data_IF_884371943506
#
_entry.id   IF_884371943506
#
_cell.length_a   1.000
_cell.length_b   1.000
_cell.length_c   1.000
_cell.angle_alpha   90.00
_cell.angle_beta   90.00
_cell.angle_gamma   90.00
#
_symmetry.space_group_name_H-M   'P 1'
#
loop_
_entity.id
_entity.type
_entity.pdbx_description
1 polymer ?
#
# COMPACT_ATOMS: atom_id res chain seq x y z
N UNK A 1 25.72 13.57 67.80
CA UNK A 1 25.58 14.48 66.19
C UNK A 1 24.94 14.83 65.71
N UNK A 2 24.62 15.73 65.57
CA UNK A 2 23.31 16.21 64.94
C UNK A 2 23.32 15.99 63.23
N UNK A 3 22.03 15.61 62.52
CA UNK A 3 21.88 16.09 61.63
C UNK A 3 20.39 16.36 60.88
N UNK A 4 20.23 17.51 60.54
CA UNK A 4 19.25 18.06 59.84
C UNK A 4 18.39 17.53 59.17
N UNK A 5 17.09 17.47 59.13
CA UNK A 5 16.27 17.18 58.13
C UNK A 5 15.46 18.49 57.51
N UNK A 6 15.80 18.81 56.30
CA UNK A 6 15.57 19.78 55.60
C UNK A 6 14.01 19.42 55.38
N UNK A 7 13.70 20.46 55.96
CA UNK A 7 12.12 20.53 55.26
C UNK A 7 12.07 21.11 54.03
N UNK A 8 11.39 20.81 52.88
CA UNK A 8 10.91 21.86 51.67
C UNK A 8 9.20 21.15 51.71
N UNK A 9 8.61 21.64 52.97
CA UNK A 9 7.07 22.35 52.31
C UNK A 9 6.88 23.82 52.45
N UNK A 10 6.42 24.15 51.18
CA UNK A 10 6.19 24.77 51.01
C UNK A 10 5.20 25.10 50.09
N UNK A 11 4.20 25.79 49.87
CA UNK A 11 3.52 26.41 48.82
C UNK A 11 2.58 25.32 47.56
N UNK A 12 1.30 24.78 47.84
CA UNK A 12 0.69 24.12 47.33
C UNK A 12 -0.95 23.88 48.00
N UNK A 13 -1.71 25.67 48.64
CA UNK A 13 -2.53 24.78 49.51
C UNK A 13 -4.12 24.36 48.83
N UNK A 14 -4.12 23.62 47.78
CA UNK A 14 -5.28 22.81 47.76
C UNK A 14 -5.64 22.33 48.85
N UNK A 15 -7.11 22.71 49.32
CA UNK A 15 -8.18 21.94 49.93
C UNK A 15 -8.11 20.68 49.53
N UNK A 16 -7.69 19.92 50.08
CA UNK A 16 -7.89 18.34 49.88
C UNK A 16 -9.43 18.17 50.82
N UNK A 17 -10.45 18.10 50.51
CA UNK A 17 -11.55 18.00 51.05
C UNK A 17 -11.73 16.36 50.63
N UNK A 18 -11.31 15.32 51.62
CA UNK A 18 -11.33 13.91 51.34
C UNK A 18 -13.19 14.03 51.50
N UNK A 19 -12.62 13.41 50.08
CA UNK A 19 -14.11 12.38 49.48
C UNK A 19 -14.26 11.49 50.29
N UNK A 20 -15.17 11.83 51.20
CA UNK A 20 -15.43 10.51 52.24
C UNK A 20 -17.08 9.89 51.09
N UNK A 21 -16.50 8.84 50.65
CA UNK A 21 -17.45 8.30 50.11
C UNK A 21 -19.11 7.77 50.71
N UNK A 22 -20.31 8.42 50.83
CA UNK A 22 -21.52 8.07 51.43
C UNK A 22 -21.53 6.61 50.79
N UNK A 23 -21.86 5.93 51.84
CA UNK A 23 -21.84 4.44 52.21
C UNK A 23 -23.33 3.92 51.22
N UNK A 24 -23.96 4.94 50.29
CA UNK A 24 -25.18 4.23 49.81
C UNK A 24 -24.84 4.22 48.33
N UNK A 25 -23.53 4.67 48.00
CA UNK A 25 -23.08 4.53 46.35
C UNK A 25 -23.35 2.93 46.13
N UNK A 26 -24.25 2.50 45.34
CA UNK A 26 -24.52 1.13 45.13
C UNK A 26 -23.19 0.53 43.97
N UNK A 27 -22.83 -0.46 44.45
CA UNK A 27 -21.55 -0.88 43.98
C UNK A 27 -21.67 -1.49 42.49
N UNK A 28 -22.84 -1.47 41.95
CA UNK A 28 -23.72 -1.85 40.80
C UNK A 28 -23.31 -0.80 40.15
N UNK A 29 -23.59 0.19 40.18
CA UNK A 29 -23.61 1.55 39.73
C UNK A 29 -22.09 1.99 38.84
N UNK A 30 -21.12 1.40 39.64
CA UNK A 30 -19.63 1.78 39.58
C UNK A 30 -19.21 0.88 38.29
N UNK A 31 -19.97 -0.42 38.50
CA UNK A 31 -19.21 -1.15 37.89
C UNK A 31 -19.94 -1.04 36.17
N UNK A 32 -21.25 -0.57 36.26
CA UNK A 32 -21.70 -0.86 34.75
C UNK A 32 -21.50 0.43 33.90
N UNK A 33 -20.68 1.54 34.84
CA UNK A 33 -19.64 2.82 34.10
C UNK A 33 -18.79 1.85 33.70
N UNK A 34 -18.12 1.40 34.34
CA UNK A 34 -16.62 0.80 34.01
C UNK A 34 -16.40 0.05 32.64
N UNK A 35 -17.78 -0.93 32.66
CA UNK A 35 -17.74 -1.74 31.34
C UNK A 35 -18.14 -0.66 30.52
N UNK A 36 -18.99 0.23 30.41
CA UNK A 36 -19.64 0.70 29.47
C UNK A 36 -18.23 1.79 28.35
N UNK A 37 -17.42 2.15 30.00
CA UNK A 37 -16.19 2.60 29.04
C UNK A 37 -15.04 1.53 28.67
N UNK A 38 -14.82 0.48 28.92
CA UNK A 38 -13.71 -0.28 28.48
C UNK A 38 -14.22 -0.34 27.15
N UNK A 39 -15.63 -0.90 26.69
CA UNK A 39 -16.04 -1.32 25.75
C UNK A 39 -16.06 -0.42 24.18
N UNK A 40 -16.21 1.48 25.13
CA UNK A 40 -15.96 2.53 23.98
C UNK A 40 -14.37 2.60 23.60
N UNK A 41 -13.32 2.14 24.80
CA UNK A 41 -12.26 2.05 24.09
C UNK A 41 -12.06 1.12 22.96
N UNK A 42 -12.55 -0.20 23.05
CA UNK A 42 -12.44 -1.39 21.85
C UNK A 42 -12.57 -0.74 20.56
N UNK A 43 -14.40 -0.20 20.54
CA UNK A 43 -14.46 0.28 19.31
C UNK A 43 -13.80 1.12 18.58
N UNK A 44 -13.31 2.26 19.62
CA UNK A 44 -12.25 3.33 19.27
C UNK A 44 -11.29 2.70 18.06
N UNK A 45 -10.13 1.99 18.89
CA UNK A 45 -9.50 1.16 18.04
C UNK A 45 -9.43 0.32 16.87
N UNK A 46 -10.75 -0.84 17.24
CA UNK A 46 -11.17 -1.29 15.48
C UNK A 46 -11.46 -0.52 14.85
N UNK A 47 -12.16 0.99 15.36
CA UNK A 47 -12.83 2.05 14.01
C UNK A 47 -11.80 2.56 13.36
N UNK A 48 -10.34 2.79 14.26
CA UNK A 48 -9.23 3.61 13.51
C UNK A 48 -8.52 2.71 12.93
N UNK A 49 -8.58 1.17 12.97
CA UNK A 49 -8.15 0.20 12.44
C UNK A 49 -8.71 0.27 11.05
N UNK A 50 -10.12 0.11 11.10
CA UNK A 50 -10.64 -0.16 10.06
C UNK A 50 -10.67 0.92 9.17
N UNK A 51 -10.61 2.35 9.75
CA UNK A 51 -10.05 3.30 8.83
C UNK A 51 -9.05 3.58 8.07
N UNK A 52 -8.27 2.99 8.89
CA UNK A 52 -6.65 3.35 8.43
C UNK A 52 -6.55 2.07 7.07
N UNK A 53 -7.23 0.55 7.68
CA UNK A 53 -7.08 -0.60 6.33
C UNK A 53 -7.61 0.13 4.99
N UNK A 54 -9.32 0.54 5.06
CA UNK A 54 -9.88 1.20 4.30
C UNK A 54 -9.59 2.15 3.09
N UNK A 55 -8.32 2.85 4.05
CA UNK A 55 -7.87 3.99 3.13
C UNK A 55 -6.62 3.36 2.63
N UNK A 56 -5.82 2.49 3.09
CA UNK A 56 -4.95 1.67 2.69
C UNK A 56 -5.38 0.62 0.94
N UNK A 57 -6.50 0.85 1.48
CA UNK A 57 -6.80 -0.34 0.51
C UNK A 57 -7.69 0.92 -1.13
N UNK A 58 -7.86 1.85 -0.37
CA UNK A 58 -8.99 2.76 -1.02
C UNK A 58 -7.61 3.94 -2.09
N UNK A 59 -6.45 4.25 -1.37
CA UNK A 59 -5.54 5.27 -2.22
C UNK A 59 -4.42 4.61 -3.11
N UNK A 60 -4.86 5.11 -4.62
CA UNK A 60 -3.53 4.51 -5.65
C UNK A 60 -2.10 5.74 -5.21
N UNK A 61 -2.12 7.06 -4.15
CA UNK A 61 -0.94 7.34 -4.19
C UNK A 61 0.12 6.95 -3.59
N UNK A 62 -0.42 5.64 -2.93
CA UNK A 62 0.44 4.23 -1.93
C UNK A 62 2.21 3.75 -2.84
N UNK A 63 1.29 3.63 -4.59
CA UNK A 63 1.67 3.00 -5.84
C UNK A 63 3.16 3.93 -5.55
N UNK A 64 2.90 5.72 -5.48
CA UNK A 64 4.64 5.89 -5.59
C UNK A 64 5.52 6.26 -4.96
N UNK A 65 5.28 5.49 -3.66
CA UNK A 65 6.06 5.66 -2.27
C UNK A 65 6.78 3.87 -2.47
N UNK A 66 6.61 2.92 -3.61
CA UNK A 66 7.55 1.76 -3.38
C UNK A 66 8.60 1.76 -4.37
N UNK A 67 8.37 2.78 -5.22
CA UNK A 67 9.63 2.71 -6.35
C UNK A 67 11.19 3.25 -5.97
N UNK A 68 11.16 3.53 -4.74
CA UNK A 68 12.60 4.25 -4.45
C UNK A 68 12.70 3.32 -3.27
N UNK A 69 12.18 2.54 -2.22
CA UNK A 69 13.05 1.33 -1.49
C UNK A 69 14.03 0.43 -2.21
N UNK A 70 13.79 -0.13 -3.54
CA UNK A 70 14.13 -1.27 -4.18
C UNK A 70 15.16 -0.66 -5.39
N UNK A 71 15.36 0.71 -5.71
CA UNK A 71 16.55 1.44 -6.25
C UNK A 71 17.36 1.44 -5.89
N UNK A 72 18.49 0.41 -5.54
CA UNK A 72 20.21 0.67 -5.32
C UNK A 72 20.20 1.59 -6.77
N UNK A 73 21.02 2.11 -6.72
CA UNK A 73 22.17 3.17 -7.84
C UNK A 73 21.83 2.27 -9.30
N UNK A 74 21.38 3.29 -9.97
CA UNK A 74 21.84 3.36 -11.93
C UNK A 74 20.95 4.05 -12.68
N UNK A 75 21.54 5.35 -12.52
CA UNK A 75 21.10 6.63 -13.98
C UNK A 75 20.18 7.40 -13.50
N UNK A 76 19.91 8.65 -12.46
CA UNK A 76 19.44 9.65 -12.98
C UNK A 76 18.59 10.18 -14.34
N UNK A 77 17.82 10.88 -14.53
CA UNK A 77 16.92 12.21 -13.73
C UNK A 77 16.21 12.67 -14.45
N UNK A 78 15.00 13.07 -13.53
CA UNK A 78 14.38 14.38 -14.39
C UNK A 78 13.43 14.51 -13.45
N UNK A 79 13.50 15.92 -13.08
CA UNK A 79 12.44 16.39 -11.90
C UNK A 79 11.40 16.81 -11.91
N UNK A 80 10.75 16.69 -10.83
CA UNK A 80 9.69 18.36 -10.55
C UNK A 80 9.82 18.16 -8.27
N UNK A 81 9.43 19.37 -7.65
CA UNK A 81 9.51 19.44 -6.55
C UNK A 81 8.29 19.29 -6.56
N UNK A 82 7.82 18.19 -5.89
CA UNK A 82 6.54 17.39 -5.26
C UNK A 82 6.58 17.21 -4.15
N UNK A 83 5.93 17.29 -2.52
CA UNK A 83 6.62 16.82 -1.93
C UNK A 83 6.69 15.51 -1.48
N UNK A 84 7.50 14.82 -0.89
CA UNK A 84 8.26 13.40 -1.42
C UNK A 84 7.12 12.37 -1.11
N UNK A 85 6.49 11.63 -1.27
CA UNK A 85 5.37 10.57 -1.06
C UNK A 85 5.57 9.52 -0.02
N UNK A 86 7.13 9.65 0.13
CA UNK A 86 7.85 8.81 1.04
C UNK A 86 7.38 9.81 2.45
N UNK A 87 7.12 11.07 2.72
CA UNK A 87 6.76 11.31 3.59
C UNK A 87 5.40 11.24 4.25
N UNK A 88 4.51 11.19 3.28
CA UNK A 88 3.05 10.68 3.66
C UNK A 88 2.47 9.87 4.22
N UNK A 89 3.08 8.24 3.24
CA UNK A 89 2.64 7.19 4.03
C UNK A 89 3.83 7.28 5.42
N UNK A 90 4.82 7.50 5.87
CA UNK A 90 5.80 7.56 7.47
C UNK A 90 4.58 8.84 8.22
N UNK A 91 3.55 9.40 7.27
CA UNK A 91 3.35 10.75 8.39
C UNK A 91 1.91 9.68 8.59
N UNK A 92 1.47 9.02 8.29
CA UNK A 92 0.00 8.12 8.06
C UNK A 92 0.40 7.05 9.09
N UNK A 93 1.69 6.53 9.15
CA UNK A 93 1.92 5.12 9.99
C UNK A 93 2.01 5.94 11.07
N UNK A 94 2.55 7.38 11.53
CA UNK A 94 3.05 8.11 12.85
C UNK A 94 2.10 8.78 13.22
N UNK A 95 1.05 9.08 12.10
CA UNK A 95 -0.43 9.47 12.83
C UNK A 95 -0.87 8.37 13.26
N UNK A 96 -1.63 7.30 12.94
CA UNK A 96 -2.09 5.89 13.71
C UNK A 96 -1.57 5.49 14.69
N UNK A 97 -0.41 5.27 14.48
CA UNK A 97 0.16 4.86 16.20
C UNK A 97 0.43 6.46 17.19
N UNK A 98 0.54 7.56 16.68
CA UNK A 98 0.18 8.93 17.65
C UNK A 98 -0.85 8.37 18.25
N UNK A 99 -2.25 8.29 17.50
CA UNK A 99 -3.05 8.02 17.67
C UNK A 99 -3.64 7.35 19.02
N UNK A 100 -3.39 5.42 18.21
CA UNK A 100 -3.66 4.98 19.26
C UNK A 100 -2.64 5.19 20.74
N UNK A 101 -1.39 5.71 20.28
CA UNK A 101 -0.81 6.08 21.52
C UNK A 101 -1.57 7.14 22.92
N UNK A 102 -2.04 8.26 22.07
CA UNK A 102 -2.80 9.44 22.97
C UNK A 102 -3.93 8.53 23.35
N UNK A 103 -4.76 7.36 23.00
CA UNK A 103 -5.68 7.02 23.17
C UNK A 103 -5.45 6.01 24.44
N UNK A 104 -4.36 5.08 24.06
CA UNK A 104 -3.92 4.50 25.65
C UNK A 104 -3.10 5.48 26.45
N UNK A 105 -2.47 6.74 26.36
CA UNK A 105 -2.21 7.45 27.66
C UNK A 105 -3.26 8.39 27.80
N UNK A 106 -4.75 8.32 27.27
CA UNK A 106 -5.86 8.73 28.06
C UNK A 106 -6.53 7.72 28.95
N UNK A 107 -6.84 6.77 28.49
CA UNK A 107 -6.98 5.68 29.54
C UNK A 107 -6.60 5.11 30.27
N UNK A 108 -5.00 5.28 30.57
CA UNK A 108 -4.53 5.19 31.67
C UNK A 108 -4.52 6.35 33.02
N UNK A 109 -4.55 7.79 32.23
CA UNK A 109 -4.96 9.11 33.52
C UNK A 109 -5.89 8.97 33.67
N UNK A 110 -7.09 8.30 33.13
CA UNK A 110 -8.62 8.06 33.50
C UNK A 110 -8.87 7.11 34.66
N UNK A 111 -7.72 6.25 35.12
CA UNK A 111 -7.57 6.11 36.98
C UNK A 111 -8.70 4.98 36.39
N UNK A 112 -8.92 3.94 35.13
CA UNK A 112 -9.71 2.70 35.07
C UNK A 112 -8.71 1.33 35.27
N UNK A 113 -7.87 1.57 36.45
CA UNK A 113 -7.17 0.64 36.92
C UNK A 113 -7.45 -0.07 37.92
N UNK A 114 -8.65 -1.21 37.08
CA UNK A 114 -8.93 -2.24 37.75
C UNK A 114 -9.02 -3.67 37.12
N UNK A 115 -7.26 -3.83 36.54
CA UNK A 115 -7.44 -4.79 35.68
C UNK A 115 -5.88 -5.06 35.95
N UNK A 116 -5.50 -6.21 36.10
CA UNK A 116 -4.18 -6.98 36.44
C UNK A 116 -3.02 -6.64 35.10
N UNK A 117 -1.49 -6.17 35.27
CA UNK A 117 -0.87 -5.22 34.83
C UNK A 117 -0.29 -6.34 33.31
N UNK A 118 -0.85 -7.42 33.87
CA UNK A 118 -0.01 -8.66 32.36
C UNK A 118 -1.54 -8.57 31.21
N UNK A 119 -2.71 -7.91 31.59
CA UNK A 119 -3.47 -7.76 30.27
C UNK A 119 -2.84 -6.58 29.42
N UNK A 120 -2.43 -5.47 30.39
CA UNK A 120 -1.89 -4.29 29.52
C UNK A 120 -0.55 -4.63 29.01
N UNK A 121 0.20 -5.78 29.15
CA UNK A 121 1.60 -6.15 28.48
C UNK A 121 1.01 -6.31 27.54
N UNK A 122 -0.11 -7.61 27.17
CA UNK A 122 -0.50 -8.62 25.91
C UNK A 122 -0.83 -7.35 24.87
N UNK A 123 -1.62 -6.50 25.86
CA UNK A 123 -2.07 -5.68 24.70
C UNK A 123 -1.31 -4.75 23.76
N UNK A 124 -0.19 -4.01 24.55
CA UNK A 124 1.08 -3.54 23.77
C UNK A 124 2.34 -4.39 22.78
N UNK A 125 2.08 -6.15 23.43
CA UNK A 125 2.60 -6.84 22.35
C UNK A 125 2.52 -6.90 21.50
N UNK A 126 0.67 -7.09 21.64
CA UNK A 126 -0.22 -7.23 20.20
C UNK A 126 0.16 -5.69 19.44
N UNK A 127 0.10 -4.87 19.83
CA UNK A 127 -0.36 -3.96 19.29
C UNK A 127 1.27 -3.51 18.39
N UNK A 128 1.93 -3.94 19.31
CA UNK A 128 3.63 -3.86 18.49
C UNK A 128 4.01 -4.98 17.33
N UNK A 129 3.51 -6.21 17.40
CA UNK A 129 3.37 -7.66 16.37
C UNK A 129 2.59 -7.02 15.66
N UNK A 130 1.45 -6.36 15.58
CA UNK A 130 0.52 -6.23 14.39
C UNK A 130 0.93 -4.97 13.72
N UNK A 131 1.64 -4.02 14.19
CA UNK A 131 2.39 -2.83 13.38
C UNK A 131 3.78 -3.31 12.60
N UNK A 132 4.55 -4.12 13.06
CA UNK A 132 5.48 -4.79 12.44
C UNK A 132 5.18 -5.51 11.26
N UNK A 133 3.84 -6.50 11.52
CA UNK A 133 3.08 -7.38 10.52
C UNK A 133 2.85 -6.65 9.59
N UNK A 134 1.93 -5.33 9.55
CA UNK A 134 2.20 -4.24 8.51
C UNK A 134 3.24 -3.78 7.74
N UNK A 135 4.44 -3.52 8.79
CA UNK A 135 5.30 -2.97 8.08
C UNK A 135 6.05 -4.45 7.09
N UNK A 136 6.49 -5.60 7.88
CA UNK A 136 7.49 -6.77 6.96
C UNK A 136 6.31 -6.72 5.74
N UNK A 137 4.72 -7.58 5.92
CA UNK A 137 4.14 -7.25 4.83
C UNK A 137 3.59 -6.07 3.61
N UNK A 138 4.44 -5.00 3.77
CA UNK A 138 3.58 -3.77 3.10
C UNK A 138 3.67 -3.77 1.56
N UNK A 139 5.15 -4.18 1.17
CA UNK A 139 5.10 -4.80 0.11
C UNK A 139 3.58 -5.46 -1.03
N UNK A 140 3.66 -6.67 0.10
CA UNK A 140 2.17 -7.40 -0.23
C UNK A 140 1.07 -6.63 -0.45
N UNK A 141 0.88 -6.13 0.92
CA UNK A 141 -0.13 -5.29 0.51
C UNK A 141 -0.28 -4.30 -0.30
N UNK A 142 0.32 -3.63 -0.77
CA UNK A 142 0.53 -2.96 -1.80
C UNK A 142 0.43 -3.56 -3.26
N UNK A 143 0.76 -4.42 -3.51
CA UNK A 143 0.47 -5.25 -5.13
C UNK A 143 -0.50 -6.13 -4.67
N UNK A 144 -1.54 -6.18 -3.44
CA UNK A 144 -2.77 -6.71 -3.53
C UNK A 144 -3.62 -5.22 -4.27
N UNK A 145 -3.12 -4.50 -3.09
CA UNK A 145 -3.91 -3.00 -3.86
C UNK A 145 -4.21 -2.69 -5.12
N UNK A 146 -2.56 -2.77 -6.16
CA UNK A 146 -2.63 -2.61 -7.14
C UNK A 146 -3.30 -3.82 -7.91
N UNK A 147 -3.54 -5.10 -7.83
CA UNK A 147 -4.32 -6.19 -7.94
C UNK A 147 -5.64 -5.68 -8.24
N UNK A 148 -5.86 -5.58 -6.93
CA UNK A 148 -7.66 -4.68 -6.86
C UNK A 148 -8.12 -3.92 -7.92
N UNK A 149 -7.02 -2.92 -8.47
CA UNK A 149 -7.41 -2.13 -9.12
C UNK A 149 -7.68 -2.36 -10.62
N UNK A 150 -6.52 -3.27 -10.88
CA UNK A 150 -6.59 -3.41 -12.29
C UNK A 150 -7.34 -4.60 -12.33
N UNK A 151 -7.96 -5.76 -11.21
CA UNK A 151 -8.88 -6.68 -11.65
C UNK A 151 -10.45 -6.22 -12.33
N UNK A 152 -10.79 -4.93 -11.24
CA UNK A 152 -11.42 -4.22 -11.87
C UNK A 152 -12.07 -3.82 -13.47
N UNK A 153 -10.62 -3.79 -13.99
CA UNK A 153 -10.61 -3.03 -15.63
C UNK A 153 -10.30 -4.32 -16.39
N UNK A 154 -10.25 -5.88 -15.77
CA UNK A 154 -9.75 -6.49 -16.78
C UNK A 154 -10.85 -6.90 -18.22
N UNK A 155 -11.53 -6.49 -18.05
CA UNK A 155 -12.11 -6.65 -19.07
C UNK A 155 -11.80 -5.69 -20.25
N UNK A 156 -11.64 -4.68 -19.85
CA UNK A 156 -11.26 -3.54 -21.05
C UNK A 156 -9.53 -3.61 -21.30
N UNK A 157 -9.23 -4.29 -20.53
CA UNK A 157 -7.62 -4.29 -20.46
C UNK A 157 -7.64 -5.96 -21.73
N UNK A 158 -8.24 -6.66 -21.70
CA UNK A 158 -8.40 -7.96 -22.48
C UNK A 158 -8.98 -7.95 -24.09
N UNK A 159 -9.70 -6.66 -24.22
CA UNK A 159 -10.49 -6.35 -25.34
C UNK A 159 -9.10 -5.40 -25.90
N UNK A 160 -8.44 -4.49 -25.52
CA UNK A 160 -7.58 -4.02 -25.60
C UNK A 160 -6.30 -4.79 -26.30
N UNK A 161 -5.68 -5.88 -25.51
CA UNK A 161 -4.78 -6.92 -25.89
C UNK A 161 -4.76 -7.11 -27.27
N UNK A 162 -6.29 -7.59 -27.12
CA UNK A 162 -7.11 -8.69 -28.58
C UNK A 162 -6.94 -7.53 -29.86
N UNK A 163 -7.42 -6.21 -29.54
CA UNK A 163 -7.54 -5.05 -30.48
C UNK A 163 -5.76 -4.95 -30.97
N UNK A 164 -4.76 -4.90 -30.01
CA UNK A 164 -3.59 -4.37 -30.28
C UNK A 164 -2.52 -6.15 -30.96
N UNK A 165 -3.46 -7.52 -30.79
CA UNK A 165 -2.83 -8.56 -31.13
C UNK A 165 -3.43 -8.05 -33.22
N UNK A 166 -4.64 -8.36 -33.13
CA UNK A 166 -5.19 -8.08 -34.37
C UNK A 166 -4.84 -6.82 -35.45
N UNK A 167 -4.11 -5.72 -34.63
CA UNK A 167 -3.96 -4.43 -35.28
C UNK A 167 -2.12 -4.61 -35.30
N UNK A 168 -1.34 -5.40 -35.03
CA UNK A 168 -0.38 -5.71 -34.33
C UNK A 168 0.51 -5.12 -35.85
N UNK A 169 0.38 -5.28 -36.97
CA UNK A 169 1.30 -5.15 -38.26
C UNK A 169 0.69 -3.20 -38.72
N UNK A 170 -0.20 -2.92 -38.14
CA UNK A 170 -0.91 -1.55 -38.69
C UNK A 170 0.02 -0.48 -37.30
N UNK A 171 -0.07 -1.00 -36.28
CA UNK A 171 0.95 -0.45 -34.98
C UNK A 171 1.74 -0.78 -35.76
N UNK A 172 2.95 -1.17 -35.84
CA UNK A 172 4.29 -1.33 -36.31
C UNK A 172 4.48 -0.33 -37.74
N UNK A 173 4.00 -0.83 -38.39
CA UNK A 173 3.91 0.78 -39.50
C UNK A 173 3.60 1.91 -38.80
N UNK A 174 3.39 2.23 -37.62
CA UNK A 174 3.14 3.76 -37.41
C UNK A 174 2.18 4.15 -37.80
N UNK A 175 0.75 3.36 -38.14
CA UNK A 175 -0.64 4.20 -39.14
C UNK A 175 -1.53 4.01 -38.18
N UNK A 176 -1.19 3.79 -36.42
CA UNK A 176 -2.42 3.72 -35.82
C UNK A 176 -3.22 4.42 -35.66
N UNK A 177 -4.45 4.03 -35.62
CA UNK A 177 -5.65 4.69 -35.94
C UNK A 177 -6.14 5.30 -34.02
N UNK A 178 -5.73 6.65 -34.06
CA UNK A 178 -5.90 7.30 -32.72
C UNK A 178 -5.32 7.03 -31.41
N UNK A 179 -5.36 6.08 -31.23
CA UNK A 179 -5.56 5.71 -29.23
C UNK A 179 -4.19 5.17 -29.01
N UNK A 180 -3.35 5.45 -29.86
CA UNK A 180 -1.70 4.93 -29.59
C UNK A 180 -0.64 5.67 -30.17
N UNK A 181 -0.05 6.65 -29.30
CA UNK A 181 1.12 7.59 -29.75
C UNK A 181 1.67 7.37 -31.03
N UNK A 182 2.59 7.94 -31.42
CA UNK A 182 3.93 7.42 -32.27
C UNK A 182 5.01 6.31 -31.83
N UNK A 183 5.58 5.23 -31.73
CA UNK A 183 6.10 4.03 -31.34
C UNK A 183 7.70 3.90 -32.37
N UNK A 184 8.13 3.21 -31.49
CA UNK A 184 9.40 3.20 -32.50
C UNK A 184 9.57 1.28 -31.92
N UNK A 185 9.42 0.83 -33.34
CA UNK A 185 9.30 -0.75 -33.81
C UNK A 185 10.48 -1.69 -33.08
N UNK A 186 10.84 -2.76 -32.62
CA UNK A 186 11.92 -3.12 -32.28
C UNK A 186 11.72 -5.11 -32.80
N UNK A 187 12.82 -6.10 -32.71
CA UNK A 187 13.20 -5.49 -33.57
C UNK A 187 13.46 -4.73 -35.16
N UNK A 188 14.19 -4.45 -36.33
CA UNK A 188 13.30 -3.58 -37.23
C UNK A 188 12.31 -4.92 -38.46
N UNK A 189 12.89 -6.14 -38.70
CA UNK A 189 12.35 -6.80 -39.48
C UNK A 189 10.90 -7.80 -39.11
N UNK A 190 11.20 -8.35 -37.53
CA UNK A 190 10.13 -8.92 -37.19
C UNK A 190 9.81 -8.12 -36.03
N UNK A 191 9.35 -7.07 -35.62
CA UNK A 191 9.03 -6.38 -34.79
C UNK A 191 8.11 -7.02 -33.11
N UNK A 192 8.36 -7.25 -32.41
CA UNK A 192 8.00 -7.74 -31.12
C UNK A 192 7.93 -7.00 -30.12
N UNK A 193 8.57 -5.87 -30.32
CA UNK A 193 8.43 -4.64 -29.08
C UNK A 193 7.93 -3.18 -29.75
N UNK A 194 6.96 -2.87 -29.29
CA UNK A 194 6.76 -1.02 -29.75
C UNK A 194 6.98 -0.15 -28.40
N UNK A 195 7.94 0.79 -28.49
CA UNK A 195 8.27 1.56 -27.34
C UNK A 195 7.97 3.46 -27.69
N UNK A 196 6.89 3.48 -26.87
CA UNK A 196 6.08 4.60 -27.22
C UNK A 196 7.25 6.01 -26.80
N UNK A 197 6.75 7.02 -27.27
CA UNK A 197 7.57 8.20 -26.82
C UNK A 197 6.83 9.17 -26.33
N UNK A 198 5.95 8.53 -25.64
CA UNK A 198 4.72 9.40 -24.49
C UNK A 198 4.40 8.36 -23.43
N UNK A 199 3.58 8.59 -22.97
CA UNK A 199 3.07 8.21 -22.05
C UNK A 199 1.54 8.03 -22.59
N UNK A 200 1.27 6.40 -22.45
CA UNK A 200 -0.60 5.84 -22.78
C UNK A 200 -1.25 5.29 -22.33
N UNK A 201 -2.38 5.40 -22.63
CA UNK A 201 -3.31 4.57 -21.58
C UNK A 201 -4.46 3.95 -22.48
N UNK A 202 -4.06 2.88 -21.38
CA UNK A 202 -5.37 1.41 -22.18
C UNK A 202 -6.67 2.36 -21.94
N UNK A 203 -7.39 2.09 -23.28
CA UNK A 203 -8.61 2.95 -23.24
C UNK A 203 -9.76 2.20 -22.19
N UNK A 204 -10.36 3.43 -21.57
CA UNK A 204 -11.70 2.75 -20.34
C UNK A 204 -11.33 2.46 -19.31
N UNK A 205 -9.94 2.90 -19.06
CA UNK A 205 -8.91 2.59 -17.47
C UNK A 205 -7.79 3.94 -17.39
N UNK A 206 -7.78 3.94 -15.98
CA UNK A 206 -6.67 4.39 -15.57
C UNK A 206 -5.00 3.93 -15.80
N UNK A 207 -4.77 2.76 -16.48
CA UNK A 207 -3.81 2.04 -16.40
C UNK A 207 -2.75 2.74 -17.49
N UNK A 208 -1.68 3.16 -17.37
CA UNK A 208 -0.96 3.40 -18.05
C UNK A 208 0.37 2.73 -18.51
N UNK A 209 0.77 3.04 -19.41
CA UNK A 209 2.09 2.00 -20.16
C UNK A 209 2.95 3.25 -21.13
N UNK A 210 3.83 2.68 -21.30
CA UNK A 210 5.35 3.42 -22.13
C UNK A 210 5.83 2.18 -23.34
N UNK A 211 5.36 1.05 -22.87
CA UNK A 211 5.94 -0.28 -24.24
C UNK A 211 5.15 -1.01 -24.23
N UNK A 212 4.97 -1.81 -25.51
CA UNK A 212 4.12 -2.93 -25.51
C UNK A 212 4.95 -4.40 -26.37
N UNK A 213 5.44 -5.16 -25.55
CA UNK A 213 5.69 -6.68 -26.08
C UNK A 213 4.97 -7.63 -26.22
N UNK A 214 5.21 -8.19 -27.67
CA UNK A 214 4.25 -9.03 -28.37
C UNK A 214 4.94 -10.22 -28.25
N UNK A 215 4.84 -11.51 -27.95
CA UNK A 215 4.95 -12.89 -27.81
C UNK A 215 4.25 -14.07 -28.80
N UNK A 216 4.79 -13.93 -30.73
CA UNK A 216 3.84 -14.62 -31.04
C UNK A 216 3.08 -15.35 -30.72
N UNK A 217 1.62 -15.56 -30.45
CA UNK A 217 1.16 -16.65 -30.31
C UNK A 217 0.63 -16.71 -28.69
N UNK A 218 1.39 -16.32 -28.11
CA UNK A 218 1.65 -16.78 -26.63
C UNK A 218 0.81 -15.63 -25.47
N UNK A 219 1.48 -14.48 -25.79
CA UNK A 219 1.28 -13.06 -24.83
C UNK A 219 1.74 -12.14 -25.67
N UNK A 220 0.73 -10.65 -24.77
CA UNK A 220 0.69 -9.46 -25.09
C UNK A 220 1.18 -8.73 -23.55
N UNK A 221 2.77 -7.70 -23.63
CA UNK A 221 2.69 -7.27 -22.20
C UNK A 221 2.64 -6.37 -22.06
N UNK A 222 2.02 -5.15 -21.74
CA UNK A 222 1.86 -3.87 -21.28
C UNK A 222 3.23 -3.22 -20.12
N UNK A 223 4.26 -2.79 -20.51
CA UNK A 223 5.02 -2.18 -19.44
C UNK A 223 4.45 -0.97 -19.21
N UNK A 224 4.56 -0.86 -17.63
CA UNK A 224 3.39 0.18 -17.12
C UNK A 224 4.67 1.40 -16.67
N UNK A 225 4.07 2.63 -16.89
CA UNK A 225 4.29 3.41 -16.20
C UNK A 225 3.87 4.15 -14.83
N UNK A 226 4.86 5.33 -14.72
CA UNK A 226 4.69 6.36 -13.22
C UNK A 226 4.81 5.37 -12.19
N UNK A 227 3.39 4.70 -11.58
CA UNK A 227 3.93 4.31 -9.74
C UNK A 227 3.90 2.91 -10.02
N UNK A 228 3.75 2.25 -11.07
CA UNK A 228 4.03 0.58 -11.47
C UNK A 228 5.08 0.61 -12.67
N UNK A 229 6.02 1.40 -12.85
CA UNK A 229 6.95 1.42 -13.79
C UNK A 229 7.90 -0.43 -13.41
N UNK A 230 8.68 -0.75 -13.71
CA UNK A 230 9.10 -2.15 -13.68
C UNK A 230 8.39 -3.18 -13.55
N UNK A 231 6.65 -3.20 -13.81
CA UNK A 231 5.94 -4.28 -14.12
C UNK A 231 5.32 -3.78 -15.05
N UNK A 232 4.68 -5.51 -15.24
CA UNK A 232 4.19 -5.84 -16.72
C UNK A 232 2.63 -6.42 -16.68
N UNK A 233 1.74 -5.57 -17.07
CA UNK A 233 0.56 -6.60 -17.70
C UNK A 233 0.42 -6.99 -18.75
N UNK A 234 0.34 -8.59 -18.51
CA UNK A 234 0.96 -9.92 -19.14
C UNK A 234 -0.41 -10.36 -19.78
N UNK A 235 -0.70 -10.33 -20.72
CA UNK A 235 -2.28 -11.27 -21.23
C UNK A 235 -1.59 -12.30 -21.91
N UNK A 236 -1.86 -13.34 -21.69
CA UNK A 236 -1.76 -14.79 -22.38
C UNK A 236 -3.04 -14.96 -22.97
N UNK A 237 -2.35 -15.69 -23.72
CA UNK A 237 -3.40 -16.44 -25.16
C UNK A 237 -3.38 -17.70 -24.81
N UNK A 238 -2.67 -18.43 -23.77
CA UNK A 238 -2.65 -19.68 -23.05
C UNK A 238 -3.19 -19.52 -21.66
N UNK A 239 -3.39 -21.07 -21.22
CA UNK A 239 -3.54 -21.17 -19.93
C UNK A 239 -2.48 -21.37 -19.00
N UNK A 240 -1.62 -21.08 -19.30
CA UNK A 240 -0.16 -21.10 -18.30
C UNK A 240 0.26 -20.27 -17.95
N UNK A 241 0.75 -19.88 -16.59
CA UNK A 241 1.36 -18.94 -15.83
C UNK A 241 2.57 -18.28 -16.58
N UNK A 242 2.94 -17.20 -15.89
CA UNK A 242 3.57 -16.34 -16.52
C UNK A 242 5.32 -16.83 -16.25
N UNK A 243 5.77 -17.12 -18.00
CA UNK A 243 7.26 -17.55 -18.29
C UNK A 243 8.21 -16.50 -18.55
N UNK A 244 8.78 -17.46 -18.54
CA UNK A 244 10.32 -16.59 -19.30
C UNK A 244 10.35 -16.16 -20.85
N UNK A 245 10.48 -14.83 -21.48
CA UNK A 245 10.47 -14.64 -22.67
C UNK A 245 11.95 -13.85 -23.14
N UNK A 246 12.33 -13.17 -23.95
CA UNK A 246 13.06 -13.02 -24.85
C UNK A 246 11.99 -11.35 -25.36
N UNK A 247 12.64 -10.32 -25.11
CA UNK A 247 11.83 -8.99 -25.69
C UNK A 247 12.77 -8.65 -26.94
N UNK A 248 12.41 -7.92 -27.69
CA UNK A 248 12.30 -7.16 -28.60
C UNK A 248 13.29 -6.62 -28.91
N UNK A 249 14.45 -6.57 -27.94
CA UNK A 249 16.13 -5.82 -27.93
C UNK A 249 16.91 -6.71 -27.45
N UNK A 250 16.50 -8.08 -27.56
CA UNK A 250 17.39 -9.42 -27.12
C UNK A 250 17.62 -9.05 -25.68
N UNK A 251 16.83 -7.97 -24.72
CA UNK A 251 17.27 -9.05 -22.98
C UNK A 251 16.03 -10.21 -22.70
N UNK A 252 16.68 -10.59 -21.92
CA UNK A 252 16.26 -12.20 -21.24
C UNK A 252 15.48 -11.52 -20.10
N UNK A 253 14.06 -12.03 -20.16
CA UNK A 253 13.12 -11.34 -18.86
C UNK A 253 12.70 -12.74 -18.36
N UNK A 254 13.26 -12.82 -17.37
CA UNK A 254 12.53 -13.71 -15.99
C UNK A 254 11.69 -13.50 -15.12
N UNK A 255 9.98 -13.77 -14.86
CA UNK A 255 9.46 -13.81 -13.20
C UNK A 255 9.79 -13.27 -12.43
N UNK A 256 9.78 -12.70 -11.58
CA UNK A 256 10.38 -12.75 -10.58
C UNK A 256 9.40 -13.07 -9.93
N UNK A 257 7.99 -12.09 -9.76
CA UNK A 257 6.84 -12.51 -8.82
C UNK A 257 5.53 -12.21 -10.08
N UNK A 258 4.38 -13.17 -9.56
CA UNK A 258 3.67 -12.82 -10.63
C UNK A 258 1.91 -12.79 -9.82
N UNK A 259 1.00 -11.64 -10.16
CA UNK A 259 -0.80 -11.88 -9.47
C UNK A 259 -1.40 -12.33 -10.72
N UNK A 260 -2.02 -13.21 -10.43
CA UNK A 260 -3.27 -13.14 -11.54
C UNK A 260 -4.75 -12.45 -11.46
N UNK A 261 -5.09 -11.95 -12.31
CA UNK A 261 -5.68 -10.99 -11.83
C UNK A 261 -7.42 -11.48 -12.51
N UNK A 262 -7.07 -11.62 -13.61
CA UNK A 262 -8.29 -12.35 -13.66
C UNK A 262 -7.85 -14.02 -14.84
N UNK A 263 -8.44 -14.78 -15.69
CA UNK A 263 -7.92 -15.95 -16.17
C UNK A 263 -6.90 -16.14 -17.40
N UNK A 264 -6.66 -14.49 -17.73
CA UNK A 264 -5.75 -14.62 -18.76
C UNK A 264 -4.80 -13.43 -18.46
N UNK A 265 -4.96 -12.46 -17.66
CA UNK A 265 -4.31 -11.46 -17.28
C UNK A 265 -3.49 -11.67 -15.81
N UNK A 266 -2.08 -11.08 -15.66
CA UNK A 266 -1.34 -11.28 -14.92
C UNK A 266 -0.75 -9.98 -14.67
N UNK A 267 -0.28 -9.38 -13.51
CA UNK A 267 0.69 -8.61 -13.21
C UNK A 267 2.01 -9.65 -12.89
N UNK A 268 3.24 -8.95 -13.79
CA UNK A 268 4.19 -10.00 -13.42
C UNK A 268 5.36 -8.65 -13.42
N UNK A 269 6.09 -8.77 -12.79
CA UNK A 269 7.36 -8.43 -11.99
C UNK A 269 8.83 -9.07 -12.83
N UNK A 270 9.62 -8.92 -13.92
CA UNK A 270 10.59 -9.08 -14.31
C UNK A 270 11.74 -9.01 -14.07
N UNK A 271 12.68 -10.12 -14.06
CA UNK A 271 14.04 -9.21 -14.04
C UNK A 271 14.60 -9.44 -15.20
N UNK A 272 15.84 -8.76 -15.52
CA UNK A 272 16.40 -8.51 -16.60
C UNK A 272 17.29 -9.29 -16.50
N UNK A 273 18.17 -10.64 -17.12
CA UNK A 273 19.45 -11.51 -16.68
C UNK A 273 20.57 -10.92 -17.66
#
# INVERSE_FOLDING_TARGET
MYRVRTSIFGLLGASSEKFVPTASDNPTRLQSSLRAVQSFSFLGELSSLAILYLWLLSDGYLTHLVLFADTKMKRFAVTDEIIQPRYVGVIAILIVFSVSWLFHFAINQLGVQSGSGIRRMLLQITTLAAGLSIWMGWCSIVDFGRQLRFSKDSAAIERFAVFVDSQWKVLVAGESPLVVGPSNPYPLYEPTLLIYSNINMIPDTEIAFVAIERTSQEAIRFELSGSNLGRWLEIRFTNDPPGKFIGGIESHFTPLSYRKLSDRIFLVEFAES
#
